data_IF_312773932463
#
_entry.id   IF_312773932463
#
_cell.length_a   1.000
_cell.length_b   1.000
_cell.length_c   1.000
_cell.angle_alpha   90.00
_cell.angle_beta   90.00
_cell.angle_gamma   90.00
#
_symmetry.space_group_name_H-M   'P 1'
#
loop_
_entity.id
_entity.type
_entity.pdbx_description
1 polymer ?
#
# COMPACT_ATOMS: atom_id res chain seq x y z
N UNK A 1 -9.89 -4.88 -13.77
CA UNK A 1 -9.11 -5.87 -13.49
C UNK A 1 -8.86 -5.74 -12.10
N UNK A 2 -9.36 -6.67 -10.87
CA UNK A 2 -8.23 -6.66 -9.64
C UNK A 2 -6.69 -6.57 -9.86
N UNK A 3 -6.27 -6.19 -8.52
CA UNK A 3 -4.65 -5.85 -8.44
C UNK A 3 -4.28 -7.19 -8.18
N UNK A 4 -3.14 -7.71 -8.98
CA UNK A 4 -2.56 -9.07 -8.29
C UNK A 4 -1.92 -8.79 -6.82
N UNK A 5 -1.59 -9.89 -6.13
CA UNK A 5 -1.24 -9.88 -5.03
C UNK A 5 -0.29 -10.36 -5.05
N UNK A 6 1.10 -9.46 -4.86
CA UNK A 6 2.26 -9.23 -5.09
C UNK A 6 3.29 -10.98 -4.49
N UNK A 7 2.66 -11.25 -3.16
CA UNK A 7 3.28 -11.95 -2.62
C UNK A 7 2.30 -13.39 -2.58
N UNK A 8 3.00 -14.61 -1.39
CA UNK A 8 1.89 -15.44 -1.73
C UNK A 8 0.91 -14.61 -0.01
N UNK A 9 -0.16 -15.53 -0.44
CA UNK A 9 -1.43 -15.46 0.69
C UNK A 9 -1.69 -16.14 1.89
N UNK A 10 -0.69 -17.37 1.42
CA UNK A 10 -1.01 -18.72 2.40
C UNK A 10 -0.46 -18.97 4.20
N UNK A 11 0.35 -18.09 4.29
CA UNK A 11 0.91 -17.97 5.49
C UNK A 11 0.21 -16.64 6.20
N UNK A 12 0.32 -15.77 5.60
CA UNK A 12 -0.08 -13.95 5.90
C UNK A 12 -1.62 -14.80 6.39
N UNK A 13 -2.32 -15.31 5.83
CA UNK A 13 -3.73 -15.35 5.90
C UNK A 13 -4.12 -15.81 7.29
N UNK A 14 -3.26 -16.64 7.54
CA UNK A 14 -3.73 -17.23 9.08
C UNK A 14 -3.06 -16.57 9.77
N UNK A 15 -2.72 -15.72 9.94
CA UNK A 15 -1.86 -14.82 11.04
C UNK A 15 -3.23 -13.35 10.82
N UNK A 16 -3.73 -13.30 9.86
CA UNK A 16 -5.08 -12.41 9.32
C UNK A 16 -6.01 -12.91 10.46
N UNK A 17 -6.34 -14.38 10.58
CA UNK A 17 -7.12 -15.45 11.25
C UNK A 17 -7.28 -15.31 12.55
N UNK A 18 -5.86 -15.36 12.82
CA UNK A 18 -5.29 -15.16 14.35
C UNK A 18 -5.62 -14.34 14.93
N UNK A 19 -5.22 -13.12 14.29
CA UNK A 19 -5.11 -11.36 14.63
C UNK A 19 -6.86 -11.13 15.07
N UNK A 20 -8.02 -11.74 14.16
CA UNK A 20 -9.24 -11.35 14.15
C UNK A 20 -9.97 -12.50 15.84
N UNK A 21 -9.34 -13.41 15.21
CA UNK A 21 -9.34 -14.23 16.90
C UNK A 21 -9.38 -13.42 18.14
N UNK A 22 -7.85 -12.48 17.81
CA UNK A 22 -7.67 -11.86 18.88
C UNK A 22 -8.51 -10.66 19.38
N UNK A 23 -8.37 -10.02 18.30
CA UNK A 23 -9.81 -8.85 18.51
C UNK A 23 -11.01 -9.65 18.57
N UNK A 24 -11.03 -10.05 18.62
CA UNK A 24 -12.86 -10.44 19.04
C UNK A 24 -12.76 -11.14 20.39
N UNK A 25 -11.88 -11.32 21.39
CA UNK A 25 -11.72 -12.33 22.35
C UNK A 25 -10.84 -10.85 22.86
N UNK A 26 -11.11 -9.33 22.80
CA UNK A 26 -10.53 -8.52 23.23
C UNK A 26 -9.34 -8.47 23.89
N UNK A 27 -8.45 -9.20 23.18
CA UNK A 27 -6.81 -9.07 23.53
C UNK A 27 -6.19 -7.92 22.96
N UNK A 28 -6.41 -8.08 21.61
CA UNK A 28 -5.61 -6.87 20.73
C UNK A 28 -7.00 -5.70 20.56
N UNK A 29 -6.59 -4.53 20.74
CA UNK A 29 -7.63 -3.35 20.59
C UNK A 29 -7.46 -2.59 19.64
N UNK A 30 -8.13 -2.56 18.46
CA UNK A 30 -8.68 -1.79 17.31
C UNK A 30 -8.88 0.16 18.01
N UNK A 31 -7.92 1.14 18.25
CA UNK A 31 -8.00 2.26 18.94
C UNK A 31 -8.53 3.40 17.34
N UNK A 32 -9.38 3.86 17.63
CA UNK A 32 -9.61 4.91 17.03
C UNK A 32 -9.29 6.45 16.94
N UNK A 33 -8.86 7.28 16.39
CA UNK A 33 -8.40 8.75 17.05
C UNK A 33 -9.87 9.31 17.01
N UNK A 34 -9.85 10.56 17.27
CA UNK A 34 -11.64 10.88 17.59
C UNK A 34 -12.16 11.82 16.92
N UNK A 35 -11.39 11.79 15.42
CA UNK A 35 -12.58 12.09 14.49
C UNK A 35 -13.02 11.44 13.48
N UNK A 36 -13.85 10.55 13.96
CA UNK A 36 -14.83 9.98 13.26
C UNK A 36 -15.80 10.69 12.92
N UNK A 37 -16.03 10.81 11.58
CA UNK A 37 -17.39 11.00 10.27
C UNK A 37 -18.20 10.06 10.98
N UNK A 38 -19.65 10.83 11.34
CA UNK A 38 -20.48 9.82 11.57
C UNK A 38 -21.04 8.58 10.68
N UNK A 39 -20.50 9.02 9.15
CA UNK A 39 -20.62 8.41 7.85
C UNK A 39 -20.26 7.08 7.90
N UNK A 40 -18.92 6.66 8.95
CA UNK A 40 -18.15 5.66 8.98
C UNK A 40 -18.15 4.29 10.23
N UNK A 41 -19.83 5.40 10.89
CA UNK A 41 -20.15 3.84 12.15
C UNK A 41 -20.69 2.96 11.58
N UNK A 42 -19.92 2.11 11.59
CA UNK A 42 -20.77 0.22 11.24
C UNK A 42 -19.42 -0.26 9.66
N UNK A 43 -18.64 0.36 9.40
CA UNK A 43 -17.86 0.43 8.13
C UNK A 43 -16.90 -0.63 8.87
N UNK A 44 -16.37 -1.63 8.22
CA UNK A 44 -15.60 -3.18 8.05
C UNK A 44 -14.35 -2.54 7.76
N UNK A 45 -13.40 -2.87 7.92
CA UNK A 45 -11.83 -2.16 7.95
C UNK A 45 -11.29 -3.79 7.22
N UNK A 46 -9.78 -3.53 6.90
CA UNK A 46 -8.95 -4.58 6.61
C UNK A 46 -8.11 -5.02 7.25
N UNK A 47 -8.02 -6.39 7.72
CA UNK A 47 -6.73 -6.54 8.29
C UNK A 47 -5.83 -7.01 7.72
N UNK A 48 -5.03 -6.35 7.97
CA UNK A 48 -3.37 -7.34 6.99
C UNK A 48 -2.20 -7.78 7.88
N UNK A 49 -1.27 -9.09 7.50
CA UNK A 49 -0.89 -9.86 7.62
C UNK A 49 0.64 -9.77 6.66
N UNK A 50 1.79 -9.46 7.25
CA UNK A 50 2.56 -10.12 6.74
C UNK A 50 3.86 -11.12 7.28
N UNK A 51 3.88 -12.07 6.69
CA UNK A 51 5.25 -12.98 7.23
C UNK A 51 6.90 -12.52 6.68
N UNK A 52 7.35 -12.15 7.54
CA UNK A 52 8.74 -11.64 6.87
C UNK A 52 10.30 -12.84 7.91
N UNK A 53 11.27 -12.52 7.44
CA UNK A 53 12.76 -12.98 7.75
C UNK A 53 13.45 -11.55 8.04
N UNK A 54 14.21 -11.99 9.52
CA UNK A 54 15.51 -10.67 9.62
C UNK A 54 16.43 -11.03 8.83
N UNK A 55 17.85 -10.74 8.77
CA UNK A 55 19.23 -11.13 8.89
C UNK A 55 19.41 -12.48 9.11
N UNK A 56 18.66 -12.65 10.20
CA UNK A 56 19.21 -14.14 10.77
C UNK A 56 18.14 -15.02 10.46
N UNK A 57 17.42 -14.54 9.45
CA UNK A 57 16.23 -16.02 9.01
C UNK A 57 15.38 -16.50 10.34
N UNK A 58 15.34 -15.44 11.48
CA UNK A 58 14.37 -15.45 12.33
C UNK A 58 13.37 -14.82 11.34
N UNK A 59 11.74 -15.80 12.03
CA UNK A 59 10.41 -15.46 11.81
C UNK A 59 9.69 -14.16 12.35
N UNK A 60 9.64 -13.17 11.75
CA UNK A 60 8.54 -11.61 11.83
C UNK A 60 7.33 -11.75 11.46
N UNK A 61 5.94 -11.40 12.31
CA UNK A 61 5.11 -11.15 11.83
C UNK A 61 4.89 -9.65 11.86
N UNK A 62 4.31 -8.98 11.02
CA UNK A 62 3.44 -7.71 10.61
C UNK A 62 1.99 -7.65 10.25
N UNK A 63 1.46 -7.21 11.42
CA UNK A 63 0.26 -6.62 11.55
C UNK A 63 -0.54 -5.12 11.48
N UNK A 64 -1.77 -5.03 10.86
CA UNK A 64 -1.46 -3.65 10.57
C UNK A 64 -3.14 -3.56 10.15
N UNK A 65 -3.88 -2.82 9.96
CA UNK A 65 -5.32 -2.63 9.68
C UNK A 65 -5.03 -1.15 8.39
N UNK A 66 -6.50 -1.60 7.86
CA UNK A 66 -6.51 -0.40 7.05
C UNK A 66 -7.25 1.32 7.23
N UNK A 67 -6.35 2.25 6.59
CA UNK A 67 -7.00 3.77 7.33
C UNK A 67 -5.73 4.27 7.95
N UNK A 68 -5.97 5.51 8.47
CA UNK A 68 -4.89 6.75 8.86
C UNK A 68 -5.65 6.55 11.01
N UNK A 69 -6.62 6.42 10.52
CA UNK A 69 -7.26 6.73 12.00
C UNK A 69 -7.65 5.37 13.13
N UNK A 70 -6.97 4.50 12.44
CA UNK A 70 -6.72 3.33 13.42
C UNK A 70 -5.57 2.77 13.52
N UNK A 71 -5.44 2.10 14.54
CA UNK A 71 -4.20 1.31 15.14
C UNK A 71 -4.55 0.07 15.65
N UNK A 72 -3.87 -0.42 16.09
CA UNK A 72 -3.75 -1.98 16.47
C UNK A 72 -3.05 -1.63 18.16
N UNK A 73 -3.32 -2.12 19.15
CA UNK A 73 -2.65 -2.34 20.29
C UNK A 73 -2.89 -3.71 20.77
N UNK A 74 -1.77 -4.57 20.95
CA UNK A 74 -1.46 -5.71 22.32
C UNK A 74 -1.40 -5.15 23.46
N UNK A 75 -1.96 -4.89 24.61
CA UNK A 75 -2.17 -4.94 25.42
C UNK A 75 -1.07 -3.21 26.27
N UNK A 76 -1.27 -2.40 25.22
CA UNK A 76 -0.56 -1.32 25.53
C UNK A 76 0.62 -0.89 24.31
N UNK A 77 1.03 -2.34 23.68
CA UNK A 77 2.40 -2.55 23.05
C UNK A 77 2.03 -2.47 21.65
N UNK A 78 3.23 -2.52 20.57
CA UNK A 78 2.79 -2.66 19.39
C UNK A 78 3.57 -3.57 19.27
N UNK A 79 5.05 -4.42 20.08
CA UNK A 79 5.34 -5.11 19.42
C UNK A 79 5.37 -6.23 20.68
N UNK A 80 5.06 -7.70 20.19
CA UNK A 80 4.51 -8.68 21.61
C UNK A 80 5.34 -10.23 20.89
N UNK A 81 5.39 -11.10 21.87
CA UNK A 81 6.03 -12.62 21.22
C UNK A 81 5.14 -13.36 21.72
N UNK A 82 4.97 -14.49 20.83
CA UNK A 82 3.88 -15.86 20.77
C UNK A 82 5.18 -16.87 20.24
N UNK A 83 5.53 -17.57 21.36
CA UNK A 83 6.45 -18.92 20.85
C UNK A 83 7.57 -18.29 20.50
N UNK A 84 8.60 -17.60 20.86
CA UNK A 84 9.52 -16.86 20.48
C UNK A 84 9.41 -16.16 18.91
N UNK A 85 8.28 -16.37 18.61
CA UNK A 85 8.07 -15.54 17.33
C UNK A 85 8.08 -14.02 17.51
N UNK A 86 8.22 -12.95 17.19
CA UNK A 86 8.39 -11.89 17.27
C UNK A 86 6.85 -10.85 16.15
N UNK A 87 6.15 -10.51 16.81
CA UNK A 87 5.02 -9.40 16.24
C UNK A 87 5.31 -8.30 16.33
N UNK A 88 5.24 -7.52 15.48
CA UNK A 88 5.02 -6.15 15.70
C UNK A 88 3.58 -5.75 14.90
N UNK A 89 3.42 -4.70 15.53
CA UNK A 89 1.65 -3.84 14.92
C UNK A 89 2.94 -2.53 14.02
N UNK A 90 2.36 -2.80 12.84
CA UNK A 90 2.83 -1.77 11.80
C UNK A 90 1.81 -0.24 12.12
N UNK A 91 2.51 0.99 12.25
CA UNK A 91 1.70 2.14 12.32
C UNK A 91 0.99 2.73 10.88
N UNK A 92 0.37 3.46 10.86
CA UNK A 92 0.05 4.44 9.76
C UNK A 92 1.57 5.10 9.07
N UNK A 93 2.06 4.97 7.92
CA UNK A 93 2.87 5.96 7.67
C UNK A 93 2.57 7.17 7.55
N UNK A 94 1.88 8.06 7.59
CA UNK A 94 2.17 9.09 8.21
C UNK A 94 1.09 9.38 9.81
N UNK A 95 1.45 10.48 10.47
CA UNK A 95 0.65 10.73 11.85
C UNK A 95 -0.61 11.37 11.30
N UNK A 96 -1.65 11.61 11.85
CA UNK A 96 -2.69 11.98 11.96
C UNK A 96 -2.11 13.79 11.58
N UNK A 97 -1.76 14.06 12.94
CA UNK A 97 -0.96 15.68 13.24
C UNK A 97 -0.28 16.23 11.86
N UNK A 98 0.41 15.57 11.56
CA UNK A 98 1.10 15.84 10.07
C UNK A 98 -0.26 15.93 9.02
N UNK A 99 -1.24 15.45 8.70
CA UNK A 99 -1.89 14.82 7.81
C UNK A 99 -2.87 16.32 8.37
N UNK A 100 -3.34 16.73 9.29
CA UNK A 100 -4.01 18.04 9.88
C UNK A 100 -3.30 18.97 9.64
N UNK A 101 -1.74 19.33 9.82
CA UNK A 101 -1.06 20.49 9.06
C UNK A 101 -0.95 20.45 8.15
N UNK A 102 -1.22 19.65 7.04
CA UNK A 102 -0.93 19.41 5.47
C UNK A 102 -2.59 20.13 5.42
N UNK A 103 -3.21 19.72 5.87
CA UNK A 103 -4.67 20.02 5.39
C UNK A 103 -4.89 21.65 6.15
N UNK A 104 -5.07 22.17 7.01
CA UNK A 104 -5.53 22.88 7.77
C UNK A 104 -5.52 24.47 6.49
N UNK A 105 -4.66 24.33 6.25
CA UNK A 105 -4.10 25.95 5.53
C UNK A 105 -5.74 26.21 4.70
N UNK A 106 -5.87 25.57 4.17
CA UNK A 106 -7.18 25.86 2.50
C UNK A 106 -8.67 25.11 3.51
N UNK A 107 -8.72 24.45 5.08
CA UNK A 107 -9.88 23.77 5.20
C UNK A 107 -10.53 24.73 5.47
N UNK A 108 -10.77 25.56 5.99
CA UNK A 108 -11.84 26.69 6.17
C UNK A 108 -12.28 27.24 4.99
N UNK A 109 -11.90 27.72 3.90
CA UNK A 109 -12.24 27.99 2.74
C UNK A 109 -13.06 27.29 1.64
N UNK A 110 -12.25 26.51 1.94
CA UNK A 110 -12.82 24.76 0.96
C UNK A 110 -14.51 24.49 1.28
N UNK A 111 -14.51 24.70 2.81
CA UNK A 111 -16.03 24.44 3.66
C UNK A 111 -17.05 25.61 2.98
N UNK A 112 -16.22 26.80 3.15
CA UNK A 112 -17.21 27.79 3.06
C UNK A 112 -17.63 28.04 1.92
N UNK A 113 -16.85 27.49 0.65
CA UNK A 113 -16.90 27.86 -0.79
C UNK A 113 -17.91 26.12 -1.16
N UNK A 114 -17.82 25.61 -0.83
CA UNK A 114 -18.73 24.32 -0.30
C UNK A 114 -19.86 24.81 0.01
N UNK A 115 -20.44 25.27 1.01
CA UNK A 115 -21.59 25.65 1.68
C UNK A 115 -22.16 26.98 0.27
N UNK A 116 -21.57 27.88 0.05
CA UNK A 116 -22.03 28.37 -1.05
C UNK A 116 -22.37 28.01 -1.71
N UNK A 117 -21.85 27.02 -3.00
CA UNK A 117 -22.27 26.23 -3.45
C UNK A 117 -23.45 25.39 -3.55
N UNK A 118 -23.23 24.88 -2.69
CA UNK A 118 -24.94 24.12 -1.83
C UNK A 118 -25.93 24.88 -1.40
N UNK A 119 -25.71 25.87 -1.49
CA UNK A 119 -26.93 26.83 -1.01
C UNK A 119 -27.78 27.30 -2.45
N UNK A 120 -27.02 27.53 -3.63
CA UNK A 120 -27.73 27.48 -4.50
C UNK A 120 -27.91 29.21 -4.92
N UNK A 121 -27.70 29.76 -3.99
CA UNK A 121 -28.21 31.48 -4.00
C UNK A 121 -26.83 32.43 -5.41
N UNK A 122 -25.71 31.42 -5.24
CA UNK A 122 -24.80 31.99 -6.30
C UNK A 122 -24.89 31.79 -7.58
N UNK A 123 -26.13 31.39 -8.62
CA UNK A 123 -26.00 30.48 -9.77
C UNK A 123 -25.53 31.45 -11.06
N UNK A 124 -24.74 32.80 -10.79
CA UNK A 124 -23.82 33.64 -11.82
C UNK A 124 -22.46 33.37 -11.77
N UNK A 125 -22.22 32.82 -10.47
CA UNK A 125 -20.96 32.76 -10.46
C UNK A 125 -20.73 31.33 -9.97
N UNK A 126 -21.30 30.50 -9.88
CA UNK A 126 -21.52 28.86 -9.73
C UNK A 126 -20.25 28.38 -9.68
N UNK A 127 -19.79 28.34 -11.17
CA UNK A 127 -18.82 28.05 -11.90
C UNK A 127 -16.95 28.21 -11.46
N UNK A 128 -17.22 29.72 -11.25
CA UNK A 128 -16.29 30.42 -10.29
C UNK A 128 -15.73 29.84 -9.12
N UNK A 129 -16.70 29.65 -8.41
CA UNK A 129 -16.83 29.00 -7.14
C UNK A 129 -16.40 27.20 -6.72
N UNK A 130 -16.93 26.57 -7.60
CA UNK A 130 -16.28 25.43 -7.78
C UNK A 130 -14.63 25.46 -8.54
N UNK A 131 -14.68 26.04 -9.70
CA UNK A 131 -13.20 26.07 -9.99
C UNK A 131 -12.16 26.94 -9.14
N UNK A 132 -12.53 27.52 -7.71
CA UNK A 132 -11.55 28.11 -7.04
C UNK A 132 -11.15 26.83 -5.80
N UNK A 133 -12.47 26.46 -5.47
CA UNK A 133 -12.55 25.65 -4.51
C UNK A 133 -11.82 24.29 -4.95
N UNK A 134 -12.09 23.67 -6.52
CA UNK A 134 -11.02 22.52 -7.14
C UNK A 134 -9.77 23.30 -6.88
N UNK A 135 -9.31 24.45 -7.26
CA UNK A 135 -7.82 24.68 -7.15
C UNK A 135 -7.38 24.76 -5.80
N UNK A 136 -7.91 24.90 -4.70
CA UNK A 136 -7.90 24.70 -3.09
C UNK A 136 -7.94 23.36 -2.62
N UNK A 137 -8.79 22.73 -3.29
CA UNK A 137 -8.63 21.07 -2.58
C UNK A 137 -7.80 20.64 -3.55
N UNK A 138 -7.26 20.80 -4.60
CA UNK A 138 -5.70 20.46 -4.97
C UNK A 138 -4.60 20.38 -4.39
N UNK A 139 -4.13 21.86 -4.06
CA UNK A 139 -3.29 22.37 -3.25
C UNK A 139 -3.56 21.53 -2.02
N UNK A 140 -4.39 21.25 -0.91
CA UNK A 140 -4.64 20.62 -0.52
C UNK A 140 -4.04 19.43 -0.14
N UNK A 141 -4.46 18.71 -1.26
CA UNK A 141 -4.29 17.21 -1.48
C UNK A 141 -3.10 16.74 -1.87
N UNK A 142 -2.25 17.90 -3.01
CA UNK A 142 -0.65 17.85 -2.70
C UNK A 142 -0.06 17.84 -1.99
N UNK A 143 -0.47 19.35 -0.83
CA UNK A 143 0.26 19.09 0.38
C UNK A 143 0.15 17.92 1.04
N UNK A 144 -1.06 17.80 1.26
CA UNK A 144 -1.14 16.36 2.23
C UNK A 144 -0.44 14.93 1.92
N UNK A 145 -0.28 15.08 -0.21
CA UNK A 145 0.49 13.69 -0.35
C UNK A 145 2.01 14.01 -0.05
N UNK A 146 2.59 15.18 0.21
CA UNK A 146 3.85 14.99 0.65
C UNK A 146 4.14 14.92 1.64
N UNK A 147 3.89 14.19 2.74
CA UNK A 147 3.89 13.53 3.97
C UNK A 147 4.11 11.88 3.78
N UNK A 148 3.61 11.27 2.59
CA UNK A 148 3.47 10.05 1.72
C UNK A 148 4.87 9.57 1.49
N UNK A 149 6.00 8.78 2.50
CA UNK A 149 7.48 8.59 1.78
C UNK A 149 7.70 7.18 2.00
N UNK A 150 7.71 6.17 1.70
CA UNK A 150 7.71 4.90 1.24
C UNK A 150 9.02 4.59 0.65
N UNK A 151 9.35 3.50 1.81
CA UNK A 151 10.55 2.52 1.19
C UNK A 151 10.58 1.26 -0.03
N UNK A 152 11.77 1.33 -0.77
CA UNK A 152 11.19 0.39 -1.67
C UNK A 152 12.33 -0.86 -1.76
N UNK A 153 11.75 -1.71 -2.51
CA UNK A 153 12.18 -3.03 -2.58
C UNK A 153 14.12 -3.15 -2.65
N UNK A 154 14.93 -2.06 -3.07
CA UNK A 154 15.80 -1.54 -3.66
C UNK A 154 16.96 -0.81 -2.06
N UNK A 155 15.94 -0.39 -1.25
CA UNK A 155 16.02 0.27 -0.10
C UNK A 155 16.48 1.99 -0.70
N UNK A 156 16.10 2.29 -1.22
CA UNK A 156 15.74 3.72 -1.85
C UNK A 156 14.01 4.12 -0.75
N UNK A 157 14.01 5.51 -1.18
CA UNK A 157 12.84 6.17 -0.88
C UNK A 157 12.23 6.20 -2.08
N UNK A 158 10.60 6.45 -2.20
CA UNK A 158 9.62 7.06 -3.43
C UNK A 158 8.53 7.82 -2.32
N UNK A 159 8.37 9.32 -2.78
CA UNK A 159 7.49 9.72 -2.14
C UNK A 159 6.00 10.09 -3.24
N UNK A 160 5.01 9.88 -3.14
CA UNK A 160 3.53 9.65 -3.31
C UNK A 160 3.70 11.13 -4.43
N UNK A 161 3.86 12.01 -3.98
CA UNK A 161 4.19 13.18 -5.06
C UNK A 161 5.17 13.14 -6.32
N UNK A 162 6.31 12.33 -5.92
CA UNK A 162 7.23 11.84 -7.41
C UNK A 162 6.33 10.70 -7.90
N UNK A 163 5.37 9.91 -7.50
CA UNK A 163 4.43 9.02 -8.52
C UNK A 163 3.71 9.91 -8.85
N UNK A 164 2.39 10.62 -8.19
CA UNK A 164 1.84 11.73 -9.12
C UNK A 164 2.36 12.61 -9.62
N UNK A 165 3.77 13.23 -9.85
CA UNK A 165 4.60 13.96 -10.73
C UNK A 165 4.58 12.53 -12.33
N UNK A 166 5.20 11.43 -12.08
CA UNK A 166 4.91 10.11 -12.95
C UNK A 166 3.61 10.09 -13.60
N UNK A 167 2.76 9.88 -13.09
CA UNK A 167 1.23 9.81 -13.45
C UNK A 167 0.76 10.60 -14.33
N UNK A 168 0.81 11.81 -13.61
CA UNK A 168 0.11 13.45 -14.26
C UNK A 168 -0.99 13.35 -14.04
N UNK A 169 -1.38 11.95 -12.62
CA UNK A 169 -2.79 12.56 -12.18
C UNK A 169 -2.86 12.37 -10.80
N UNK A 170 -3.37 12.95 -9.52
CA UNK A 170 -3.94 12.82 -8.58
C UNK A 170 -4.17 11.65 -7.86
N UNK A 171 -3.71 10.47 -7.06
CA UNK A 171 -4.69 9.31 -6.58
C UNK A 171 -5.76 9.73 -5.75
N UNK A 172 -6.60 8.50 -5.26
CA UNK A 172 -7.98 8.70 -4.68
C UNK A 172 -7.30 9.48 -2.73
N UNK A 173 -8.42 9.62 -2.13
CA UNK A 173 -7.64 10.11 -0.61
C UNK A 173 -7.78 8.57 -0.10
N UNK A 174 -6.72 8.73 0.72
CA UNK A 174 -6.42 7.75 1.39
C UNK A 174 -5.46 6.45 0.70
N UNK A 175 -5.04 6.89 -0.11
CA UNK A 175 -3.93 6.23 -0.70
C UNK A 175 -2.40 6.34 -0.57
N UNK A 176 -1.83 5.23 0.03
CA UNK A 176 -0.93 5.01 1.33
C UNK A 176 -1.00 4.37 2.57
N UNK A 177 -2.35 4.55 2.42
CA UNK A 177 -3.34 4.00 4.10
C UNK A 177 -3.54 2.09 4.24
N UNK A 178 -3.29 1.82 3.05
CA UNK A 178 -4.03 0.38 2.92
C UNK A 178 -3.38 -0.44 3.99
N UNK A 179 -3.43 -1.80 4.03
CA UNK A 179 -2.70 -2.35 4.72
C UNK A 179 -1.32 -2.79 3.96
N UNK A 180 -1.24 -3.22 2.67
CA UNK A 180 -0.03 -3.77 1.76
C UNK A 180 1.13 -2.45 1.82
N UNK A 181 0.93 -0.91 1.75
CA UNK A 181 1.67 -0.50 1.34
C UNK A 181 2.59 -0.24 3.23
N UNK A 182 1.46 0.07 3.71
CA UNK A 182 2.23 0.10 5.50
C UNK A 182 3.11 -1.17 5.62
N UNK A 183 2.78 -2.25 5.22
CA UNK A 183 3.54 -3.32 5.50
C UNK A 183 4.64 -3.72 4.82
N UNK A 184 4.73 -3.25 3.45
CA UNK A 184 5.91 -3.21 3.08
C UNK A 184 6.59 -2.02 2.76
N UNK A 185 6.41 -0.81 3.39
CA UNK A 185 7.09 0.32 3.70
C UNK A 185 7.94 -0.27 5.19
N UNK A 186 7.15 -0.71 5.64
CA UNK A 186 8.02 -1.42 7.32
C UNK A 186 9.04 -2.24 7.09
N UNK A 187 8.25 -3.71 6.61
CA UNK A 187 9.55 -4.54 5.85
C UNK A 187 10.79 -3.76 4.93
N UNK A 188 10.85 -2.96 3.77
CA UNK A 188 11.32 -2.63 3.59
C UNK A 188 12.84 -1.62 4.79
N UNK A 189 12.26 -0.90 4.69
CA UNK A 189 12.89 0.16 6.03
C UNK A 189 13.65 -0.80 7.24
N UNK A 190 13.15 -2.10 7.24
CA UNK A 190 14.08 -2.92 8.59
C UNK A 190 14.53 -3.63 7.38
N UNK A 191 14.72 -3.74 6.23
CA UNK A 191 15.38 -4.95 5.09
C UNK A 191 15.09 -6.15 5.81
N UNK A 192 13.99 -6.68 5.97
CA UNK A 192 12.93 -7.45 5.82
C UNK A 192 12.83 -8.45 4.46
N UNK A 193 13.25 -9.71 4.71
CA UNK A 193 12.79 -10.89 3.80
C UNK A 193 10.79 -10.90 3.45
N UNK A 194 10.32 -10.94 2.50
CA UNK A 194 9.31 -10.97 2.57
C UNK A 194 8.96 -12.28 2.19
N UNK A 195 7.64 -13.00 2.89
CA UNK A 195 7.36 -14.85 2.58
C UNK A 195 5.89 -14.58 1.94
N UNK A 196 5.21 -13.86 2.50
CA UNK A 196 3.81 -14.30 2.70
C UNK A 196 3.27 -12.52 3.02
N UNK A 197 2.08 -12.32 2.11
CA UNK A 197 0.99 -10.83 2.48
C UNK A 197 -0.55 -11.39 2.34
N UNK A 198 -1.00 -11.06 3.16
CA UNK A 198 -2.49 -10.83 3.04
C UNK A 198 -3.77 -9.80 3.58
N UNK A 199 -4.39 -9.44 3.12
CA UNK A 199 -5.73 -8.76 3.70
C UNK A 199 -6.76 -9.43 3.60
N UNK A 200 -7.30 -9.38 4.82
CA UNK A 200 -8.84 -9.85 4.98
C UNK A 200 -10.13 -8.69 5.76
N UNK A 201 -10.88 -8.68 5.26
CA UNK A 201 -12.11 -8.01 5.51
C UNK A 201 -12.57 -8.55 6.89
N UNK A 202 -12.64 -7.55 8.15
CA UNK A 202 -13.36 -7.62 9.09
C UNK A 202 -14.25 -6.40 9.43
N UNK A 203 -15.39 -6.89 9.74
CA UNK A 203 -16.82 -5.72 10.21
C UNK A 203 -17.65 -6.52 9.42
N UNK A 204 -18.83 -5.86 9.08
CA UNK A 204 -20.02 -5.67 8.89
C UNK A 204 -19.89 -6.10 7.34
N UNK A 205 -20.83 -7.49 6.44
CA UNK A 205 -21.02 -7.67 5.30
C UNK A 205 -21.71 -7.01 4.45
N UNK A 206 -21.63 -6.56 3.00
CA UNK A 206 -21.88 -6.02 2.68
C UNK A 206 -21.57 -7.19 0.94
N UNK A 207 -22.72 -6.83 0.19
CA UNK A 207 -22.87 -7.55 -1.41
C UNK A 207 -21.07 -7.89 -1.93
N UNK A 208 -20.32 -6.88 -1.74
CA UNK A 208 -18.79 -7.27 -2.22
C UNK A 208 -17.76 -7.71 -1.28
N UNK A 209 -18.53 -7.59 -0.17
CA UNK A 209 -17.42 -7.82 1.29
C UNK A 209 -17.53 -8.40 2.40
N UNK A 210 -17.14 -9.78 2.46
CA UNK A 210 -17.64 -10.91 3.75
C UNK A 210 -16.86 -10.78 4.50
N UNK A 211 -17.20 -11.21 5.29
CA UNK A 211 -16.44 -11.02 6.76
C UNK A 211 -15.82 -12.38 6.77
N UNK A 212 -14.02 -11.98 7.19
CA UNK A 212 -12.98 -13.59 7.05
C UNK A 212 -12.18 -13.65 5.99
N UNK A 213 -13.11 -13.01 4.83
CA UNK A 213 -12.33 -13.34 3.08
C UNK A 213 -11.41 -12.32 3.11
N UNK A 214 -10.23 -13.35 2.58
CA UNK A 214 -9.29 -12.31 1.74
C UNK A 214 -9.12 -11.08 0.62
N UNK A 215 -8.93 -10.29 0.10
CA UNK A 215 -9.06 -9.48 -1.34
C UNK A 215 -7.44 -9.38 -1.23
N UNK A 216 -7.35 -9.21 -2.70
CA UNK A 216 -5.91 -8.32 -3.27
C UNK A 216 -5.86 -6.76 -2.69
N UNK A 217 -4.50 -6.63 -2.22
CA UNK A 217 -5.13 -4.62 -2.28
C UNK A 217 -5.72 -4.20 -3.53
N UNK A 218 -6.30 -2.64 -2.99
CA UNK A 218 -7.13 -2.13 -4.03
C UNK A 218 -6.75 -1.61 -5.30
N UNK A 219 -7.26 -1.81 -6.35
CA UNK A 219 -6.90 -1.10 -7.52
C UNK A 219 -6.89 0.13 -7.48
N UNK A 220 -7.91 0.87 -6.67
CA UNK A 220 -8.05 2.69 -7.08
C UNK A 220 -6.49 3.12 -6.58
N UNK A 221 -6.38 2.65 -5.47
CA UNK A 221 -5.17 3.14 -4.38
C UNK A 221 -3.74 2.63 -4.23
N UNK A 222 -3.83 1.21 -4.11
CA UNK A 222 -2.90 0.50 -4.15
C UNK A 222 -1.84 0.13 -5.30
N UNK A 223 -3.13 -0.18 -6.25
CA UNK A 223 -2.47 -0.23 -8.02
C UNK A 223 -1.72 1.01 -8.46
N UNK A 224 -2.05 2.75 -7.73
CA UNK A 224 -1.44 3.64 -7.76
C UNK A 224 0.11 3.73 -7.27
N UNK A 225 0.49 3.18 -6.12
CA UNK A 225 1.88 2.89 -5.70
C UNK A 225 2.42 2.03 -5.73
N UNK A 226 2.04 0.71 -5.48
CA UNK A 226 3.17 -0.91 -5.41
C UNK A 226 3.34 -1.05 -6.37
N UNK A 227 3.37 -0.89 -7.87
CA UNK A 227 4.21 -0.77 -8.67
C UNK A 227 5.76 -0.18 -8.61
N UNK A 228 5.60 1.25 -8.25
CA UNK A 228 7.23 2.39 -7.40
C UNK A 228 7.55 1.67 -5.85
N UNK A 229 7.11 0.93 -5.31
CA UNK A 229 7.35 0.47 -3.92
C UNK A 229 8.18 -1.04 -4.46
N UNK A 230 7.65 -1.86 -5.03
CA UNK A 230 8.28 -2.90 -5.68
C UNK A 230 9.18 -2.87 -6.56
N UNK A 231 9.35 -1.89 -7.56
CA UNK A 231 10.11 -1.46 -8.71
C UNK A 231 9.65 -2.55 -9.99
N UNK A 232 8.35 -3.01 -9.96
CA UNK A 232 7.79 -4.06 -10.71
C UNK A 232 5.99 -4.17 -10.99
N UNK A 233 5.73 -3.80 -11.99
CA UNK A 233 4.36 -4.08 -11.94
C UNK A 233 3.95 -5.51 -12.41
N UNK A 234 3.42 -5.79 -11.32
CA UNK A 234 3.33 -8.05 -10.89
C UNK A 234 1.84 -7.99 -11.43
N UNK A 235 1.58 -8.15 -12.12
CA UNK A 235 0.14 -8.45 -13.03
C UNK A 235 -0.33 -10.28 -12.74
N UNK A 236 0.77 -11.04 -12.95
CA UNK A 236 0.35 -12.51 -12.05
C UNK A 236 1.55 -13.24 -11.94
N UNK A 237 1.51 -14.01 -10.70
CA UNK A 237 2.19 -15.03 -10.17
C UNK A 237 1.66 -16.63 -10.12
N UNK A 238 2.45 -17.51 -10.41
CA UNK A 238 1.53 -18.93 -9.59
C UNK A 238 3.19 -19.35 -9.17
N UNK A 239 3.22 -20.87 -9.03
CA UNK A 239 4.27 -21.74 -8.76
C UNK A 239 5.20 -21.52 -9.58
N UNK A 240 5.13 -21.42 -11.20
CA UNK A 240 5.74 -21.35 -12.21
C UNK A 240 6.37 -20.22 -13.08
N UNK A 241 5.31 -19.77 -13.02
CA UNK A 241 5.65 -18.09 -14.01
C UNK A 241 5.12 -16.95 -13.01
N UNK A 242 6.02 -16.00 -13.35
CA UNK A 242 5.61 -14.68 -13.12
C UNK A 242 5.70 -13.72 -13.84
N UNK A 243 4.48 -13.40 -14.22
CA UNK A 243 4.15 -12.12 -15.43
C UNK A 243 4.26 -10.95 -14.91
N UNK A 244 4.87 -9.67 -15.66
CA UNK A 244 4.90 -8.41 -15.24
C UNK A 244 5.06 -7.48 -16.26
N UNK A 245 4.69 -6.34 -15.98
CA UNK A 245 4.05 -5.24 -17.03
C UNK A 245 5.00 -4.64 -17.03
N UNK A 246 6.51 -4.69 -17.98
CA UNK A 246 7.80 -3.84 -18.03
C UNK A 246 7.54 -2.37 -18.52
N UNK A 247 7.85 -1.50 -17.37
CA UNK A 247 8.11 -0.35 -17.41
C UNK A 247 9.06 0.13 -18.86
N UNK A 248 9.08 1.30 -19.51
CA UNK A 248 9.46 1.91 -21.09
C UNK A 248 10.57 2.04 -19.84
N UNK A 249 12.26 2.22 -20.88
CA UNK A 249 13.18 2.94 -20.28
C UNK A 249 13.60 1.60 -18.58
N UNK A 250 13.40 -0.10 -19.09
CA UNK A 250 13.57 -0.57 -17.28
C UNK A 250 14.66 -1.82 -18.43
N UNK A 251 15.76 -2.03 -18.23
CA UNK A 251 16.49 -3.00 -19.24
C UNK A 251 15.63 -4.54 -18.99
N UNK A 252 15.05 -5.78 -19.58
CA UNK A 252 14.58 -6.89 -19.49
C UNK A 252 15.55 -8.10 -18.46
N UNK A 253 17.32 -8.20 -19.10
CA UNK A 253 18.40 -8.36 -18.59
C UNK A 253 19.50 -7.88 -18.39
N UNK A 254 20.15 -7.87 -16.99
CA UNK A 254 21.44 -7.28 -17.01
C UNK A 254 22.05 -7.36 -18.42
N UNK A 255 22.74 -5.90 -18.16
CA UNK A 255 24.01 -5.21 -19.42
C UNK A 255 24.85 -5.30 -19.04
N UNK A 256 25.87 -5.14 -20.24
CA UNK A 256 27.33 -5.16 -19.66
C UNK A 256 27.60 -3.99 -19.22
N UNK A 257 28.74 -4.11 -17.81
CA UNK A 257 28.72 -2.59 -17.58
C UNK A 257 27.87 -2.86 -15.84
N UNK A 258 28.85 -2.22 -14.69
CA UNK A 258 28.09 -1.68 -13.79
C UNK A 258 26.86 -1.14 -13.72
N UNK A 259 27.00 0.05 -14.40
CA UNK A 259 25.87 1.10 -14.61
C UNK A 259 24.86 0.39 -14.83
N UNK A 260 24.34 -0.78 -15.97
CA UNK A 260 23.28 -1.73 -16.41
C UNK A 260 23.03 -3.14 -15.85
N UNK A 261 22.94 -2.81 -14.29
CA UNK A 261 22.85 -4.55 -13.74
C UNK A 261 21.14 -3.67 -13.14
N UNK A 262 20.54 -2.85 -13.16
CA UNK A 262 19.25 -2.58 -13.15
C UNK A 262 18.48 -2.59 -14.11
N UNK A 263 17.67 -3.86 -13.97
CA UNK A 263 16.96 -4.28 -14.85
C UNK A 263 15.99 -5.59 -14.16
N UNK A 264 14.53 -5.69 -14.88
CA UNK A 264 13.17 -6.64 -14.27
C UNK A 264 14.15 -7.81 -13.75
N UNK A 265 15.35 -8.66 -14.25
CA UNK A 265 15.38 -9.85 -13.72
C UNK A 265 15.99 -9.66 -11.88
N UNK A 266 17.19 -8.55 -12.01
CA UNK A 266 17.77 -8.19 -10.73
C UNK A 266 16.46 -7.11 -9.81
N UNK A 267 15.78 -6.83 -10.01
CA UNK A 267 14.60 -6.45 -9.16
C UNK A 267 13.79 -7.67 -9.19
N UNK A 268 13.27 -8.37 -9.89
CA UNK A 268 12.96 -9.78 -9.45
C UNK A 268 13.40 -10.64 -8.35
N UNK A 269 14.66 -11.09 -8.43
CA UNK A 269 15.63 -11.39 -7.81
C UNK A 269 15.48 -11.04 -5.52
N UNK A 270 15.91 -9.47 -6.49
CA UNK A 270 15.87 -8.57 -5.34
C UNK A 270 14.15 -8.87 -3.85
N UNK A 271 13.01 -9.18 -4.80
CA UNK A 271 11.80 -9.36 -4.14
C UNK A 271 11.76 -10.94 -3.73
N UNK A 272 12.14 -11.84 -4.47
CA UNK A 272 12.26 -13.25 -4.84
C UNK A 272 13.65 -13.75 -4.61
N UNK A 273 14.33 -14.23 -3.34
CA UNK A 273 15.54 -14.20 -3.87
C UNK A 273 15.54 -16.26 -3.78
N UNK A 274 14.46 -16.44 -3.59
CA UNK A 274 13.89 -18.25 -3.97
C UNK A 274 13.61 -18.74 -5.45
N UNK A 275 13.68 -17.48 -6.33
CA UNK A 275 13.24 -17.33 -7.72
C UNK A 275 14.75 -18.10 -8.24
N UNK A 276 14.67 -19.19 -9.68
CA UNK A 276 15.35 -19.16 -10.06
C UNK A 276 16.41 -18.11 -10.92
N UNK A 277 17.90 -18.58 -10.91
CA UNK A 277 18.81 -17.60 -11.43
C UNK A 277 18.42 -16.59 -12.77
N UNK A 278 18.07 -18.02 -13.29
CA UNK A 278 17.73 -16.80 -15.00
C UNK A 278 16.23 -17.10 -15.53
N UNK A 279 15.76 -15.96 -14.71
CA UNK A 279 13.86 -16.27 -14.86
C UNK A 279 13.32 -16.01 -16.43
N UNK A 280 14.61 -15.08 -16.92
CA UNK A 280 14.27 -14.86 -18.37
C UNK A 280 14.05 -15.60 -19.37
N UNK A 281 12.70 -15.97 -19.97
CA UNK A 281 12.87 -16.59 -21.21
C UNK A 281 12.31 -16.39 -22.59
N UNK A 282 12.65 -14.66 -22.36
CA UNK A 282 12.11 -13.59 -23.27
C UNK A 282 12.67 -12.28 -22.92
N UNK A 283 13.02 -11.10 -24.13
CA UNK A 283 13.14 -9.94 -23.69
C UNK A 283 12.36 -9.37 -24.28
N UNK A 284 11.97 -7.56 -23.79
CA UNK A 284 11.86 -6.66 -24.44
C UNK A 284 13.04 -5.65 -24.81
N UNK A 285 13.00 -4.92 -25.40
CA UNK A 285 14.08 -3.80 -25.49
C UNK A 285 13.79 -2.60 -24.65
N UNK A 286 14.66 -2.06 -23.79
CA UNK A 286 14.88 -1.17 -23.01
C UNK A 286 13.65 -0.04 -23.05
N UNK A 287 13.39 0.46 -23.95
CA UNK A 287 12.48 1.44 -24.51
C UNK A 287 11.11 0.87 -24.67
N UNK A 288 10.64 -0.19 -24.62
CA UNK A 288 9.52 -1.34 -25.03
C UNK A 288 8.98 -1.27 -23.57
N UNK A 289 8.07 -0.83 -23.20
CA UNK A 289 6.83 -1.20 -22.24
C UNK A 289 5.98 -2.54 -22.82
N UNK A 290 5.23 -3.58 -22.02
CA UNK A 290 4.56 -4.19 -22.35
C UNK A 290 4.55 -5.80 -21.43
N UNK A 291 3.81 -6.59 -21.03
CA UNK A 291 3.80 -7.78 -20.72
C UNK A 291 5.05 -8.20 -20.62
N UNK A 292 5.91 -9.11 -20.02
CA UNK A 292 6.70 -10.26 -20.06
C UNK A 292 6.90 -11.40 -19.17
N UNK A 293 7.02 -12.43 -19.20
CA UNK A 293 6.39 -13.82 -18.92
C UNK A 293 8.21 -14.41 -18.27
N UNK A 294 7.94 -14.71 -17.38
CA UNK A 294 9.65 -14.78 -16.56
C UNK A 294 9.26 -16.40 -15.74
N UNK A 295 10.09 -16.86 -15.58
CA UNK A 295 9.62 -18.82 -15.06
C UNK A 295 10.08 -18.20 -13.13
N UNK A 296 9.57 -18.98 -12.82
CA UNK A 296 9.64 -18.79 -11.44
C UNK A 296 10.63 -19.44 -10.38
N UNK A 297 10.15 -20.90 -10.67
CA UNK A 297 10.69 -22.20 -10.30
C UNK A 297 10.89 -22.66 -11.17
N UNK A 298 11.59 -24.23 -10.32
CA UNK A 298 11.85 -25.56 -11.64
C UNK A 298 10.66 -26.09 -10.94
#
# INVERSE_FOLDING_TARGET
>A
MALFPPFSEELAFHYCQELINLINNNIVEIRHSPKVSEERDGHGIMIGAMVCTDCFENRIILQTVSGISQSLYFNNKTEYFVNGIKYIIVPPVVSEDDVYKSLCKNDYAIHELTDKINSKDFLSCIDELKEERKKLTTESLLAYFTEYVFHRFDGKIVTLNEIIKQKGVLPPVGTGDCCAPKLLDYAFSNNYKIISLCEVFFGKETDNRKNGNSYPPCTPRCGFILPFILGLDIVYRDKSIIVINKQSGLLSVPGRGEDKKDCVVSRLLSLFPHCISQPSVHRLDMETSGLMVLAFSV
#
